data_IF_010873881981
#
_entry.id   IF_010873881981
#
_cell.length_a   1.000
_cell.length_b   1.000
_cell.length_c   1.000
_cell.angle_alpha   90.00
_cell.angle_beta   90.00
_cell.angle_gamma   90.00
#
_symmetry.space_group_name_H-M   'P 1'
#
loop_
_entity.id
_entity.type
_entity.pdbx_description
1 polymer ?
#
# COMPACT_ATOMS: atom_id res chain seq x y z
N UNK A 1 -11.44 -18.05 23.25
CA UNK A 1 -12.37 -17.05 23.12
C UNK A 1 -11.94 -16.51 22.09
N UNK A 2 -12.28 -16.03 20.89
CA UNK A 2 -11.68 -14.95 19.48
C UNK A 2 -11.15 -14.08 19.86
N UNK A 3 -10.01 -13.40 19.41
CA UNK A 3 -9.11 -11.94 19.65
C UNK A 3 -9.40 -11.26 18.67
N UNK A 4 -9.96 -10.32 18.79
CA UNK A 4 -9.56 -8.80 17.63
C UNK A 4 -8.62 -8.06 17.44
N UNK A 5 -7.44 -8.43 16.89
CA UNK A 5 -6.50 -7.35 16.98
C UNK A 5 -6.88 -6.40 16.06
N UNK A 6 -6.36 -5.16 16.10
CA UNK A 6 -6.29 -3.99 15.63
C UNK A 6 -5.02 -3.39 14.97
N UNK A 7 -4.39 -2.50 14.24
CA UNK A 7 -3.08 -1.97 14.00
C UNK A 7 -3.66 -0.97 13.04
N UNK A 8 -3.70 0.48 13.41
CA UNK A 8 -3.33 1.35 12.96
C UNK A 8 -2.46 1.99 11.48
N UNK A 9 -2.53 3.20 11.46
CA UNK A 9 -1.37 4.00 10.76
C UNK A 9 -0.32 3.23 10.95
N UNK A 10 0.29 2.65 9.67
CA UNK A 10 1.72 1.76 9.39
C UNK A 10 2.87 3.13 8.71
N UNK A 11 2.09 3.97 7.54
CA UNK A 11 3.68 5.15 6.94
C UNK A 11 4.55 4.52 6.64
N UNK A 12 4.49 3.09 6.06
CA UNK A 12 5.74 2.89 4.92
C UNK A 12 6.86 2.03 6.07
N UNK A 13 6.70 2.14 7.46
CA UNK A 13 7.43 1.48 8.21
C UNK A 13 6.97 -0.05 8.42
N UNK A 14 7.77 -0.54 7.29
CA UNK A 14 7.64 -2.02 7.89
C UNK A 14 7.48 -2.70 9.11
N UNK A 15 9.47 -2.14 9.21
CA UNK A 15 10.13 -3.11 10.51
C UNK A 15 8.98 -2.98 11.83
N UNK A 16 8.36 -1.67 12.11
CA UNK A 16 7.35 -1.59 12.86
C UNK A 16 5.87 -2.06 12.93
N UNK A 17 5.96 -2.38 11.60
CA UNK A 17 4.64 -3.03 11.06
C UNK A 17 5.02 -4.89 11.47
N UNK A 18 5.82 -5.28 11.03
CA UNK A 18 6.03 -6.41 11.67
C UNK A 18 6.75 -6.96 13.29
N UNK A 19 6.94 -5.63 13.49
CA UNK A 19 7.29 -5.72 15.30
C UNK A 19 5.76 -5.84 15.96
N UNK A 20 5.10 -5.03 15.32
CA UNK A 20 3.07 -4.83 15.83
C UNK A 20 2.74 -6.61 15.33
N UNK A 21 3.31 -7.43 14.05
CA UNK A 21 2.41 -8.84 13.59
C UNK A 21 2.95 -9.78 14.72
N UNK A 22 4.17 -9.38 14.92
CA UNK A 22 4.93 -10.74 16.17
C UNK A 22 3.78 -10.79 17.06
N UNK A 23 2.96 -9.68 17.75
CA UNK A 23 2.01 -9.32 19.01
C UNK A 23 0.49 -10.19 18.52
N UNK A 24 0.39 -10.71 17.29
CA UNK A 24 -0.73 -11.21 16.55
C UNK A 24 -0.61 -12.57 16.55
N UNK A 25 -1.74 -13.37 16.83
CA UNK A 25 -1.85 -14.39 17.14
C UNK A 25 -2.89 -15.09 16.07
N UNK A 26 -2.34 -15.43 14.69
CA UNK A 26 -3.62 -15.97 13.61
C UNK A 26 -3.66 -17.34 13.95
N UNK A 27 -3.04 -18.03 14.08
CA UNK A 27 -2.75 -19.52 14.52
C UNK A 27 -4.37 -20.14 14.96
N UNK A 28 -5.31 -19.26 15.79
CA UNK A 28 -6.37 -19.62 15.93
C UNK A 28 -7.44 -19.39 14.85
N UNK A 29 -8.46 -19.66 14.21
CA UNK A 29 -9.34 -19.42 12.82
C UNK A 29 -10.02 -18.58 13.49
N UNK A 30 -10.42 -18.26 14.51
CA UNK A 30 -11.45 -17.42 14.98
C UNK A 30 -10.63 -16.13 15.47
N UNK A 31 -9.71 -16.10 15.45
CA UNK A 31 -8.98 -14.67 15.88
C UNK A 31 -9.11 -13.66 14.13
N UNK A 32 -9.11 -12.81 14.31
CA UNK A 32 -9.18 -11.06 13.02
C UNK A 32 -8.11 -10.50 13.34
N UNK A 33 -7.52 -9.94 12.36
CA UNK A 33 -6.21 -8.60 12.52
C UNK A 33 -7.36 -7.99 11.37
N UNK A 34 -7.50 -6.45 12.15
CA UNK A 34 -8.20 -5.14 11.02
C UNK A 34 -6.75 -4.42 11.01
N UNK A 35 -6.60 -4.09 9.55
CA UNK A 35 -5.87 -3.24 9.45
C UNK A 35 -6.34 -1.81 9.22
N UNK A 36 -6.50 -0.82 9.69
CA UNK A 36 -7.06 0.62 9.66
C UNK A 36 -6.98 1.51 8.97
N UNK A 37 -5.79 1.70 7.82
CA UNK A 37 -5.78 2.24 6.88
C UNK A 37 -4.12 2.88 7.11
N UNK A 38 -4.30 3.53 5.83
CA UNK A 38 -2.72 4.94 6.09
C UNK A 38 -1.49 4.02 6.11
N UNK A 39 -1.41 2.84 5.31
CA UNK A 39 -0.34 2.11 5.10
C UNK A 39 1.05 3.05 4.10
N UNK A 40 0.59 3.98 3.13
CA UNK A 40 1.75 4.56 2.53
C UNK A 40 2.17 5.83 3.17
N UNK A 41 2.90 6.00 2.56
CA UNK A 41 3.71 8.00 2.85
C UNK A 41 4.51 7.86 3.89
N UNK A 42 5.27 8.65 4.02
CA UNK A 42 6.06 9.54 5.81
C UNK A 42 7.48 8.47 5.67
N UNK A 43 7.15 6.43 5.28
CA UNK A 43 8.28 5.91 5.94
C UNK A 43 8.91 5.04 3.81
N UNK A 44 9.97 4.98 4.01
CA UNK A 44 10.20 4.51 2.79
C UNK A 44 10.21 3.01 2.04
N UNK A 45 9.26 2.11 2.95
CA UNK A 45 8.49 1.33 2.80
C UNK A 45 7.68 0.76 2.48
N UNK A 46 7.01 1.66 1.97
CA UNK A 46 5.51 1.75 1.44
C UNK A 46 5.03 0.61 0.48
N UNK A 47 5.62 0.58 -0.32
CA UNK A 47 5.61 -0.68 -1.66
C UNK A 47 5.99 -1.71 -0.81
N UNK A 48 6.34 -2.34 0.07
CA UNK A 48 6.93 -3.56 1.07
C UNK A 48 5.61 -3.71 1.79
N UNK A 49 5.12 -3.10 2.41
CA UNK A 49 4.11 -2.53 3.15
C UNK A 49 2.96 -3.60 2.76
N UNK A 50 2.54 -2.81 1.61
CA UNK A 50 1.10 -3.11 0.92
C UNK A 50 1.60 -4.81 0.63
N UNK A 51 2.71 -4.95 -0.27
CA UNK A 51 3.26 -6.56 -0.16
C UNK A 51 3.07 -7.65 0.68
N UNK A 52 3.31 -6.85 2.34
CA UNK A 52 3.11 -7.91 3.01
C UNK A 52 1.59 -7.77 3.54
N UNK A 53 0.84 -6.88 3.25
CA UNK A 53 -0.53 -7.01 3.31
C UNK A 53 -0.85 -8.51 2.62
N UNK A 54 -0.82 -8.18 1.17
CA UNK A 54 -1.01 -8.93 0.22
C UNK A 54 -0.78 -10.90 0.74
N UNK A 55 0.48 -10.05 1.14
CA UNK A 55 1.02 -11.56 1.24
C UNK A 55 0.03 -12.13 2.70
N UNK A 56 -0.27 -11.38 3.84
CA UNK A 56 -0.58 -11.90 4.72
C UNK A 56 -2.43 -11.96 4.69
N UNK A 57 -2.97 -11.10 3.55
CA UNK A 57 -4.07 -11.97 2.90
C UNK A 57 -4.55 -13.86 2.55
N UNK A 58 -3.42 -13.56 1.75
CA UNK A 58 -3.24 -14.98 1.22
C UNK A 58 -2.80 -15.84 2.05
N UNK A 59 -2.11 -15.57 3.30
CA UNK A 59 -1.80 -16.78 4.04
C UNK A 59 -2.86 -17.00 5.20
N UNK A 60 -3.66 -15.78 5.38
CA UNK A 60 -4.36 -16.01 6.07
C UNK A 60 -6.36 -15.61 6.00
N UNK A 61 -6.79 -16.28 5.01
CA UNK A 61 -7.71 -16.14 4.34
C UNK A 61 -8.73 -16.10 5.20
N UNK A 62 -9.97 -14.70 5.24
CA UNK A 62 -10.96 -14.39 5.64
C UNK A 62 -10.46 -14.07 7.27
N UNK A 63 -8.93 -14.27 7.72
CA UNK A 63 -9.19 -13.23 9.07
C UNK A 63 -8.30 -12.38 8.91
N UNK A 64 -7.88 -11.13 8.03
CA UNK A 64 -7.20 -10.54 7.40
C UNK A 64 -8.27 -9.04 6.99
N UNK A 65 -8.54 -8.38 7.73
CA UNK A 65 -10.04 -7.60 6.99
C UNK A 65 -8.77 -5.87 7.06
N UNK A 66 -8.96 -5.47 5.65
CA UNK A 66 -8.21 -4.15 5.45
C UNK A 66 -9.20 -3.23 4.76
N UNK A 67 -8.78 -1.85 5.98
CA UNK A 67 -9.34 -0.69 5.11
C UNK A 67 -8.57 0.21 4.29
N UNK A 68 -9.06 1.33 3.59
CA UNK A 68 -8.11 2.23 3.14
C UNK A 68 -8.08 3.74 4.02
N UNK A 69 -7.31 4.16 4.49
CA UNK A 69 -7.65 5.42 4.84
C UNK A 69 -6.73 6.47 3.71
N UNK A 70 -7.15 7.91 4.26
CA UNK A 70 -7.10 8.94 3.09
C UNK A 70 -5.76 8.72 2.30
N UNK A 71 -4.53 8.10 2.78
CA UNK A 71 -3.31 8.09 1.85
C UNK A 71 -3.71 6.96 0.95
N UNK A 72 -3.92 6.22 1.01
CA UNK A 72 -4.59 5.06 0.55
C UNK A 72 -5.26 5.44 -1.18
N UNK A 73 -5.96 6.67 -0.62
CA UNK A 73 -7.24 7.44 -1.50
C UNK A 73 -6.22 8.34 -1.99
N UNK A 74 -5.77 9.37 -1.83
CA UNK A 74 -4.64 9.68 -2.49
C UNK A 74 -3.74 9.07 -3.54
N UNK A 75 -2.96 8.42 -3.13
CA UNK A 75 -2.12 7.41 -3.71
C UNK A 75 -3.08 7.11 -4.80
N UNK A 76 -3.91 6.55 -4.92
CA UNK A 76 -4.72 5.67 -6.15
C UNK A 76 -5.50 6.74 -7.31
N UNK A 77 -5.62 7.86 -6.65
CA UNK A 77 -5.60 9.20 -6.96
C UNK A 77 -4.98 9.68 -8.17
N UNK A 78 -3.82 9.94 -7.67
CA UNK A 78 -2.97 10.01 -8.25
C UNK A 78 -2.46 9.25 -9.02
N UNK A 79 -1.81 7.98 -8.99
CA UNK A 79 -1.86 6.84 -9.50
C UNK A 79 -2.61 6.26 -11.08
N UNK A 80 -3.88 6.41 -10.48
CA UNK A 80 -4.97 5.71 -11.45
C UNK A 80 -5.99 6.80 -12.26
N UNK A 81 -6.20 8.12 -11.77
CA UNK A 81 -6.73 9.17 -13.04
C UNK A 81 -6.14 9.67 -13.80
N UNK A 82 -6.96 9.50 -14.53
CA UNK A 82 -6.09 10.50 -16.21
C UNK A 82 -5.61 11.58 -15.84
N UNK A 83 -6.81 12.19 -15.34
CA UNK A 83 -5.81 13.77 -14.25
C UNK A 83 -6.24 13.48 -12.54
N UNK A 84 -5.13 13.43 -12.69
CA UNK A 84 -4.74 12.90 -10.76
C UNK A 84 -5.48 14.44 -10.10
N UNK A 85 -5.97 14.34 -8.88
CA UNK A 85 -6.50 15.19 -8.10
C UNK A 85 -5.39 15.12 -6.49
N UNK A 86 -4.77 14.40 -6.52
CA UNK A 86 -3.80 14.26 -5.93
C UNK A 86 -2.50 14.08 -6.22
N UNK A 87 -1.44 14.37 -5.33
CA UNK A 87 0.31 14.27 -5.88
C UNK A 87 0.57 12.73 -4.78
N UNK A 88 1.46 12.30 -5.11
CA UNK A 88 1.74 10.90 -4.46
C UNK A 88 3.34 11.65 -3.67
N UNK A 89 3.09 10.87 -2.64
CA UNK A 89 5.16 11.29 -1.71
C UNK A 89 6.20 10.88 -2.12
N UNK A 90 7.01 11.84 -2.15
CA UNK A 90 8.48 10.86 -2.85
C UNK A 90 8.83 9.39 -1.78
N UNK A 91 8.19 9.92 -0.54
CA UNK A 91 9.00 8.31 -0.19
C UNK A 91 8.20 6.83 -0.67
N UNK A 92 7.02 7.31 -0.61
CA UNK A 92 5.78 6.62 -1.52
C UNK A 92 7.07 5.96 -2.71
N UNK A 93 6.91 6.56 -3.75
CA UNK A 93 7.81 6.54 -5.22
C UNK A 93 8.79 5.83 -5.06
N UNK A 94 9.67 6.31 -3.85
CA UNK A 94 11.15 5.44 -3.78
C UNK A 94 11.11 3.98 -3.29
N UNK A 95 9.82 3.95 -2.79
CA UNK A 95 9.64 2.35 -2.00
C UNK A 95 9.54 1.52 -3.42
N UNK A 96 8.78 1.93 -4.87
CA UNK A 96 8.89 1.03 -5.55
C UNK A 96 10.04 0.88 -6.65
N UNK A 97 11.12 1.73 -6.16
CA UNK A 97 12.32 1.61 -7.35
C UNK A 97 13.48 2.06 -6.77
N UNK A 98 14.52 1.42 -7.47
CA UNK A 98 16.29 1.49 -6.79
C UNK A 98 16.32 3.01 -7.44
N UNK A 99 17.58 3.75 -7.14
CA UNK A 99 18.05 4.45 -7.58
C UNK A 99 18.24 4.89 -9.11
N UNK A 100 18.75 3.28 -9.17
CA UNK A 100 19.04 3.23 -10.97
C UNK A 100 18.26 3.03 -11.57
N UNK A 101 17.13 2.59 -11.61
CA UNK A 101 15.66 2.83 -12.18
C UNK A 101 14.94 4.33 -12.02
N UNK A 102 15.27 4.68 -10.49
CA UNK A 102 14.56 6.25 -10.84
C UNK A 102 15.53 7.25 -11.63
N UNK A 103 16.75 7.10 -11.63
CA UNK A 103 17.54 7.56 -12.46
C UNK A 103 17.31 7.53 -14.23
N UNK A 104 16.98 5.99 -14.52
CA UNK A 104 16.07 5.89 -15.82
C UNK A 104 15.35 6.12 -16.74
N UNK A 105 14.38 6.51 -15.61
CA UNK A 105 13.03 7.06 -15.72
C UNK A 105 13.42 8.05 -16.27
N UNK A 106 13.65 8.77 -15.02
CA UNK A 106 14.02 10.26 -15.12
C UNK A 106 15.19 11.02 -16.55
N UNK A 107 15.70 10.53 -17.13
CA UNK A 107 16.72 10.63 -18.46
C UNK A 107 15.49 10.62 -19.71
N UNK A 108 14.49 9.24 -19.35
CA UNK A 108 14.10 8.75 -20.53
C UNK A 108 12.45 9.67 -20.61
N UNK A 109 12.25 10.22 -19.42
CA UNK A 109 11.26 11.17 -19.45
C UNK A 109 11.59 13.00 -18.60
N UNK A 110 12.74 13.18 -19.04
CA UNK A 110 13.05 14.47 -18.97
C UNK A 110 11.99 16.04 -18.94
N UNK A 111 10.82 15.48 -19.56
CA UNK A 111 10.35 16.49 -19.30
C UNK A 111 8.82 16.80 -18.73
N UNK A 112 8.75 14.84 -18.12
CA UNK A 112 7.34 14.89 -17.28
C UNK A 112 7.89 13.71 -16.57
N UNK A 113 8.12 13.65 -15.86
CA UNK A 113 9.02 12.21 -14.83
C UNK A 113 7.64 11.83 -14.22
N UNK A 114 7.19 12.68 -13.59
CA UNK A 114 6.03 11.84 -12.76
C UNK A 114 5.04 10.80 -13.72
N UNK A 115 4.53 11.68 -14.73
CA UNK A 115 4.20 10.71 -16.17
C UNK A 115 5.13 9.59 -16.04
N UNK A 116 6.47 9.23 -16.49
CA UNK A 116 7.09 8.35 -16.35
C UNK A 116 7.18 7.35 -15.08
N UNK A 117 7.40 7.80 -14.21
CA UNK A 117 7.14 7.24 -13.43
C UNK A 117 5.25 6.47 -12.80
N UNK A 118 4.39 7.29 -12.93
CA UNK A 118 3.22 6.67 -12.96
C UNK A 118 2.87 5.37 -14.15
N UNK A 119 3.46 5.55 -15.11
CA UNK A 119 3.63 4.48 -16.72
C UNK A 119 4.37 3.41 -16.26
N UNK A 120 5.21 3.14 -15.13
CA UNK A 120 6.27 2.22 -15.30
C UNK A 120 5.54 1.92 -14.33
N UNK A 121 4.64 2.31 -13.17
CA UNK A 121 4.14 1.67 -12.25
C UNK A 121 2.58 0.92 -12.50
N UNK A 122 2.53 1.56 -13.71
CA UNK A 122 1.48 1.22 -14.38
C UNK A 122 1.00 -0.55 -14.92
N UNK A 123 2.38 -0.36 -15.94
CA UNK A 123 2.54 -1.11 -16.79
C UNK A 123 3.96 -2.47 -16.43
N UNK A 124 4.69 -1.70 -15.54
CA UNK A 124 5.53 -2.98 -15.37
C UNK A 124 4.87 -4.29 -14.66
N UNK A 125 5.28 -5.14 -14.88
CA UNK A 125 4.48 -6.84 -14.30
C UNK A 125 4.77 -7.20 -12.91
N UNK A 126 5.37 -6.50 -12.20
CA UNK A 126 6.18 -6.13 -11.00
C UNK A 126 5.58 -5.96 -10.00
N UNK A 127 4.45 -4.73 -10.58
CA UNK A 127 3.81 -4.23 -9.19
C UNK A 127 2.21 -5.02 -9.83
N UNK A 128 2.06 -5.72 -10.19
CA UNK A 128 0.46 -5.92 -11.00
C UNK A 128 -0.33 -6.47 -9.84
N UNK A 129 0.24 -7.38 -8.65
CA UNK A 129 -0.50 -7.50 -7.41
C UNK A 129 -0.94 -6.43 -6.76
N UNK A 130 0.06 -5.62 -6.57
CA UNK A 130 -0.01 -4.14 -5.66
C UNK A 130 -0.87 -3.36 -6.32
N UNK A 131 -1.32 -3.22 -7.79
CA UNK A 131 -2.33 -2.46 -8.37
C UNK A 131 -3.54 -3.00 -8.32
N UNK A 132 -3.54 -4.46 -8.81
CA UNK A 132 -4.77 -5.36 -8.48
C UNK A 132 -5.51 -5.25 -7.00
N UNK A 133 -4.96 -5.38 -6.13
CA UNK A 133 -5.04 -4.72 -4.22
C UNK A 133 -5.67 -3.76 -4.60
N UNK A 134 -5.30 -2.46 -5.01
CA UNK A 134 -5.64 -1.23 -4.69
C UNK A 134 -6.83 -0.99 -5.66
N UNK A 135 -6.95 -1.24 -6.96
CA UNK A 135 -8.26 -1.39 -7.76
C UNK A 135 -9.42 -2.10 -6.91
N UNK A 136 -8.65 -2.84 -6.24
CA UNK A 136 -10.00 -4.04 -5.43
C UNK A 136 -10.68 -3.46 -4.52
N UNK A 137 -9.61 -2.80 -3.73
CA UNK A 137 -10.04 -2.47 -1.78
C UNK A 137 -10.42 -0.90 -2.47
N UNK A 138 -10.19 -0.06 -3.57
CA UNK A 138 -10.94 1.13 -3.74
C UNK A 138 -12.52 1.12 -3.95
N UNK A 139 -12.92 -0.02 -4.42
CA UNK A 139 -14.36 -0.17 -4.60
C UNK A 139 -15.04 -0.67 -2.99
N UNK A 140 -14.41 -0.89 -2.09
CA UNK A 140 -15.15 -0.95 -0.70
C UNK A 140 -15.74 0.39 0.07
N UNK A 141 -16.03 -0.09 0.90
CA UNK A 141 -16.95 1.11 1.64
C UNK A 141 -15.43 1.79 2.72
N UNK A 142 -16.02 3.30 2.42
CA UNK A 142 -15.28 4.11 3.29
C UNK A 142 -15.76 3.82 4.66
N UNK A 143 -15.21 4.10 5.61
CA UNK A 143 -15.57 3.94 7.25
C UNK A 143 -15.07 5.02 7.97
N UNK A 144 -15.44 6.51 8.01
CA UNK A 144 -15.10 7.47 8.81
C UNK A 144 -16.01 7.52 10.08
N UNK A 145 -14.95 7.96 11.01
CA UNK A 145 -15.50 8.87 12.57
C UNK A 145 -15.77 9.87 12.19
N UNK A 146 -17.66 9.98 12.50
CA UNK A 146 -18.13 10.76 12.59
C UNK A 146 -18.31 11.47 14.06
#
# INVERSE_FOLDING_TARGET
MAKLYAISDIHGYLDEFRDALNKVNLNDKDNRLFLLGDYLDNGLQSFQVISKIIELEEIYPNQIITLLGNHEEWFYDWLILDKPTASAFPETIKSFFSPEELNYIFKSNANNFETGVRNEIKNNIKFNPFINWFKKRYRDKRYYET
#
